data_IF_447743898852
#
_entry.id   IF_447743898852
#
_cell.length_a   1.000
_cell.length_b   1.000
_cell.length_c   1.000
_cell.angle_alpha   90.00
_cell.angle_beta   90.00
_cell.angle_gamma   90.00
#
_symmetry.space_group_name_H-M   'P 1'
#
loop_
_entity.id
_entity.type
_entity.pdbx_description
1 polymer ?
#
# COMPACT_ATOMS: atom_id res chain seq x y z
N UNK A 1 69.70 -41.39 -5.12
CA UNK A 1 68.56 -41.19 -4.39
C UNK A 1 67.65 -42.02 -5.72
N UNK A 2 67.17 -42.69 -5.70
CA UNK A 2 66.13 -43.52 -6.54
C UNK A 2 64.66 -43.05 -6.08
N UNK A 3 64.27 -42.15 -6.43
CA UNK A 3 62.64 -41.71 -6.19
C UNK A 3 61.78 -42.44 -7.05
N UNK A 4 61.05 -43.25 -6.24
CA UNK A 4 59.92 -44.33 -6.34
C UNK A 4 59.03 -43.68 -6.94
N UNK A 5 58.85 -44.06 -8.57
CA UNK A 5 57.29 -44.08 -9.66
C UNK A 5 56.51 -43.59 -8.67
N UNK A 6 55.89 -44.46 -7.34
CA UNK A 6 55.26 -45.07 -6.42
C UNK A 6 54.76 -42.81 -5.14
N UNK A 7 56.20 -42.63 -4.82
CA UNK A 7 56.51 -41.06 -3.90
C UNK A 7 55.92 -40.45 -4.64
N UNK A 8 55.91 -40.29 -6.35
CA UNK A 8 55.55 -39.15 -7.52
C UNK A 8 54.28 -39.21 -7.64
N UNK A 9 53.75 -40.31 -7.67
CA UNK A 9 52.40 -40.35 -8.22
C UNK A 9 51.54 -40.09 -6.51
N UNK A 10 52.04 -40.42 -5.45
CA UNK A 10 51.30 -39.82 -3.97
C UNK A 10 51.51 -38.64 -3.84
N UNK A 11 52.24 -38.05 -4.32
CA UNK A 11 52.77 -36.55 -4.27
C UNK A 11 51.49 -35.70 -5.37
N UNK A 12 51.61 -36.20 -6.48
CA UNK A 12 50.76 -35.97 -7.31
C UNK A 12 49.09 -35.56 -7.29
N UNK A 13 48.95 -37.16 -6.42
CA UNK A 13 47.56 -37.35 -6.28
C UNK A 13 47.30 -36.13 -4.48
N UNK A 14 47.85 -36.51 -4.18
CA UNK A 14 48.16 -35.23 -2.90
C UNK A 14 48.10 -33.72 -3.61
N UNK A 15 48.94 -33.21 -4.58
CA UNK A 15 48.81 -31.87 -5.30
C UNK A 15 47.28 -31.85 -5.52
N UNK A 16 47.15 -32.84 -6.37
CA UNK A 16 45.85 -32.86 -7.33
C UNK A 16 44.61 -32.76 -6.59
N UNK A 17 44.80 -33.82 -5.02
CA UNK A 17 43.74 -33.37 -3.79
C UNK A 17 43.56 -31.61 -3.71
N UNK A 18 44.57 -31.71 -3.25
CA UNK A 18 44.76 -29.76 -2.87
C UNK A 18 44.09 -28.99 -4.21
N UNK A 19 44.13 -29.21 -5.14
CA UNK A 19 43.55 -28.44 -6.03
C UNK A 19 41.88 -28.74 -6.66
N UNK A 20 41.68 -29.16 -6.20
CA UNK A 20 40.00 -29.65 -5.51
C UNK A 20 39.43 -28.54 -4.85
N UNK A 21 39.10 -27.22 -5.74
CA UNK A 21 38.79 -26.48 -5.15
C UNK A 21 37.98 -26.24 -3.44
N UNK A 22 39.02 -25.38 -3.10
CA UNK A 22 38.42 -24.94 -1.30
C UNK A 22 37.34 -24.40 -1.82
N UNK A 23 35.82 -25.23 -2.11
CA UNK A 23 34.82 -24.40 -2.19
C UNK A 23 34.65 -23.66 -0.20
N UNK A 24 34.15 -22.20 -0.20
CA UNK A 24 34.61 -22.01 0.91
C UNK A 24 32.98 -22.13 1.60
N UNK A 25 33.48 -23.42 2.37
CA UNK A 25 31.90 -23.61 3.04
C UNK A 25 31.32 -22.48 4.16
N UNK A 26 30.27 -21.89 3.97
CA UNK A 26 29.58 -20.85 4.83
C UNK A 26 28.34 -21.92 5.33
N UNK A 27 28.20 -21.19 6.71
CA UNK A 27 27.56 -21.91 7.66
C UNK A 27 26.27 -21.78 8.05
N UNK A 28 25.61 -21.13 6.88
CA UNK A 28 24.32 -20.33 6.95
C UNK A 28 23.75 -19.37 5.84
N UNK A 29 22.59 -19.44 5.63
CA UNK A 29 22.30 -18.07 4.66
C UNK A 29 21.28 -16.97 5.76
N UNK A 30 21.47 -15.93 5.52
CA UNK A 30 20.38 -14.97 5.74
C UNK A 30 19.72 -14.38 4.76
N UNK A 31 18.50 -15.07 4.82
CA UNK A 31 17.31 -14.67 3.67
C UNK A 31 16.55 -12.96 3.74
N UNK A 32 17.06 -12.36 3.65
CA UNK A 32 16.67 -11.02 3.36
C UNK A 32 15.52 -10.26 2.71
N UNK A 33 14.04 -10.04 3.41
CA UNK A 33 13.16 -9.23 2.86
C UNK A 33 13.08 -7.72 3.27
N UNK A 34 12.81 -6.96 2.22
CA UNK A 34 12.76 -5.47 2.35
C UNK A 34 11.49 -5.35 2.14
N UNK A 35 10.62 -3.91 3.12
CA UNK A 35 9.33 -2.88 3.15
C UNK A 35 9.93 -2.49 1.43
N UNK A 36 9.01 -2.27 0.49
CA UNK A 36 9.16 -0.98 -0.47
C UNK A 36 8.98 0.39 0.26
N UNK A 37 7.83 0.37 1.13
CA UNK A 37 7.61 1.59 1.78
C UNK A 37 8.70 2.51 1.77
N UNK A 38 9.38 1.99 2.60
CA UNK A 38 10.24 1.97 3.37
C UNK A 38 11.63 2.51 3.05
N UNK A 39 11.86 1.78 1.99
CA UNK A 39 12.86 2.13 0.80
C UNK A 39 12.84 3.41 -0.04
N UNK A 40 11.57 3.91 -0.05
CA UNK A 40 10.64 4.65 -1.03
C UNK A 40 10.09 5.90 -0.76
N UNK A 41 10.15 6.14 0.93
CA UNK A 41 10.37 7.24 1.46
C UNK A 41 11.41 7.74 2.14
N UNK A 42 12.74 7.61 1.81
CA UNK A 42 14.07 8.16 2.22
C UNK A 42 14.33 9.31 1.58
N UNK A 43 15.25 10.11 1.65
CA UNK A 43 15.55 11.32 0.84
C UNK A 43 16.74 10.83 -0.34
N UNK A 44 16.71 9.17 -0.25
CA UNK A 44 17.30 8.80 -1.51
C UNK A 44 16.58 8.84 -2.40
N UNK A 45 16.74 8.93 -3.76
CA UNK A 45 15.73 8.81 -4.82
C UNK A 45 15.29 7.32 -5.05
N UNK A 46 13.81 6.32 -5.35
CA UNK A 46 13.69 5.58 -5.34
C UNK A 46 12.57 5.31 -7.04
N UNK A 47 12.72 4.88 -7.85
CA UNK A 47 11.96 4.11 -9.12
C UNK A 47 11.88 2.55 -9.14
N UNK A 48 10.35 2.62 -9.25
CA UNK A 48 9.63 1.65 -9.24
C UNK A 48 9.94 0.36 -10.73
N UNK A 49 10.17 -0.44 -10.78
CA UNK A 49 10.64 -1.71 -11.97
C UNK A 49 9.40 -0.90 -13.22
N UNK A 50 9.97 -1.73 -13.90
CA UNK A 50 9.92 -1.48 -15.38
C UNK A 50 8.12 -2.74 -15.52
N UNK A 51 8.21 -2.93 -14.64
CA UNK A 51 6.93 -3.90 -14.91
C UNK A 51 5.33 -3.14 -13.87
N UNK A 52 5.91 -1.70 -13.65
CA UNK A 52 5.24 -1.04 -12.43
C UNK A 52 5.04 -1.05 -10.85
N UNK A 53 4.71 0.01 -10.01
CA UNK A 53 4.72 -0.33 -8.83
C UNK A 53 4.31 -1.66 -8.20
N UNK A 54 5.39 -1.83 -7.31
CA UNK A 54 5.23 -3.36 -6.99
C UNK A 54 4.28 -3.29 -5.85
N UNK A 55 3.82 -4.82 -5.49
CA UNK A 55 2.66 -4.95 -4.94
C UNK A 55 3.09 -4.53 -3.22
N UNK A 56 2.02 -4.00 -2.37
CA UNK A 56 2.46 -3.49 -1.36
C UNK A 56 2.38 -4.77 -0.13
N UNK A 57 3.42 -5.66 -0.09
CA UNK A 57 4.57 -6.98 0.58
C UNK A 57 5.92 -6.02 0.28
N UNK A 58 6.13 -7.26 1.04
CA UNK A 58 7.82 -7.74 1.59
C UNK A 58 8.63 -8.02 -0.29
N UNK A 59 9.88 -7.48 -0.65
CA UNK A 59 9.83 -8.18 -1.70
C UNK A 59 11.44 -8.83 -1.05
N UNK A 60 12.23 -9.84 -1.85
CA UNK A 60 12.96 -10.07 -1.44
C UNK A 60 14.37 -8.80 -1.60
N UNK A 61 15.21 -8.96 -0.91
CA UNK A 61 16.46 -8.41 -1.18
C UNK A 61 17.61 -9.42 -1.28
N UNK A 62 17.52 -10.23 -0.78
CA UNK A 62 18.58 -11.67 -0.59
C UNK A 62 18.73 -12.27 -0.21
N UNK A 63 19.75 -13.80 -0.71
CA UNK A 63 19.93 -14.68 0.07
C UNK A 63 21.36 -15.05 0.42
N UNK A 64 21.99 -14.58 1.18
CA UNK A 64 23.19 -14.70 2.09
C UNK A 64 24.03 -15.20 2.75
N UNK A 65 25.37 -16.23 2.02
CA UNK A 65 25.61 -17.21 2.51
C UNK A 65 26.45 -16.11 3.70
N UNK A 66 26.77 -16.85 4.77
CA UNK A 66 27.41 -16.23 6.04
C UNK A 66 28.12 -17.16 6.95
N UNK A 67 28.86 -16.28 7.99
CA UNK A 67 29.82 -17.20 8.72
C UNK A 67 28.92 -17.34 10.05
N UNK A 68 29.35 -18.20 11.18
CA UNK A 68 28.69 -18.43 12.61
C UNK A 68 30.00 -17.24 13.24
N UNK A 69 30.89 -16.73 13.09
CA UNK A 69 31.00 -15.23 13.48
C UNK A 69 30.75 -14.21 13.45
N UNK A 70 29.44 -14.27 12.42
CA UNK A 70 29.26 -12.50 11.72
C UNK A 70 29.71 -12.07 10.61
N UNK A 71 30.89 -12.68 9.91
CA UNK A 71 31.25 -12.70 8.78
C UNK A 71 30.85 -13.16 7.60
N UNK A 72 30.93 -12.58 6.22
CA UNK A 72 30.70 -13.52 5.15
C UNK A 72 31.19 -13.81 4.00
N UNK A 73 31.09 -14.59 3.24
CA UNK A 73 31.82 -15.01 2.02
C UNK A 73 31.43 -13.57 0.78
N UNK A 74 31.95 -13.15 0.09
CA UNK A 74 31.54 -12.31 -0.98
C UNK A 74 32.66 -12.84 -2.21
N UNK A 75 31.72 -12.51 -3.52
CA UNK A 75 31.94 -12.59 -4.68
C UNK A 75 32.98 -13.68 -5.19
N UNK A 76 32.71 -14.97 -5.06
CA UNK A 76 33.40 -15.86 -4.90
C UNK A 76 34.00 -16.85 -6.02
N UNK A 77 32.89 -16.38 -7.10
CA UNK A 77 33.21 -16.72 -8.24
C UNK A 77 33.26 -16.01 -9.54
N UNK A 78 34.48 -15.54 -9.78
CA UNK A 78 34.60 -14.02 -11.36
C UNK A 78 33.89 -14.80 -12.22
N UNK A 79 33.99 -16.02 -12.37
CA UNK A 79 33.73 -16.74 -14.08
C UNK A 79 32.63 -17.13 -13.96
N UNK A 80 31.91 -17.05 -12.74
CA UNK A 80 30.29 -17.10 -12.71
C UNK A 80 29.29 -16.09 -12.41
N UNK A 81 29.64 -15.54 -14.04
CA UNK A 81 28.75 -14.30 -14.34
C UNK A 81 27.08 -14.80 -14.50
N UNK A 82 25.83 -14.30 -13.96
CA UNK A 82 24.71 -13.98 -14.08
C UNK A 82 24.28 -14.56 -15.54
N UNK A 83 24.00 -15.84 -15.82
CA UNK A 83 23.16 -15.99 -17.29
C UNK A 83 21.38 -15.80 -16.88
N UNK A 84 21.04 -14.70 -17.36
CA UNK A 84 19.25 -14.73 -17.60
C UNK A 84 18.50 -16.00 -18.03
N UNK A 85 19.22 -16.68 -18.69
CA UNK A 85 18.87 -17.70 -19.90
C UNK A 85 18.80 -19.45 -18.62
N UNK A 86 19.46 -19.37 -17.44
CA UNK A 86 19.17 -19.76 -16.79
C UNK A 86 18.14 -19.98 -15.13
N UNK A 87 17.68 -18.95 -15.71
CA UNK A 87 16.66 -18.64 -14.60
C UNK A 87 15.00 -17.84 -15.38
N UNK A 88 14.96 -18.19 -17.06
CA UNK A 88 14.18 -17.53 -17.71
C UNK A 88 12.65 -17.89 -17.31
N UNK A 89 12.52 -18.91 -16.60
CA UNK A 89 11.83 -19.73 -15.89
C UNK A 89 11.07 -19.33 -14.72
N UNK A 90 11.93 -18.48 -13.82
CA UNK A 90 11.84 -18.00 -13.08
C UNK A 90 10.95 -16.36 -12.98
N UNK A 91 11.10 -15.99 -13.91
CA UNK A 91 11.88 -14.44 -13.70
C UNK A 91 10.56 -13.59 -13.83
N UNK A 92 9.39 -14.20 -14.24
CA UNK A 92 8.28 -13.56 -13.67
C UNK A 92 7.87 -13.68 -12.09
N UNK A 93 8.20 -14.62 -11.39
CA UNK A 93 8.62 -14.85 -9.99
C UNK A 93 8.86 -13.77 -9.42
N UNK A 94 10.37 -13.80 -9.73
CA UNK A 94 11.44 -12.87 -9.56
C UNK A 94 10.65 -11.17 -9.72
N UNK A 95 10.48 -10.86 -10.57
CA UNK A 95 9.79 -9.55 -11.31
C UNK A 95 8.99 -9.20 -9.91
N UNK A 96 8.04 -9.95 -9.71
CA UNK A 96 7.25 -10.02 -8.79
C UNK A 96 7.18 -9.70 -7.42
N UNK A 97 8.20 -10.86 -6.85
CA UNK A 97 8.74 -11.04 -5.80
C UNK A 97 9.98 -10.49 -5.07
N UNK A 98 10.84 -10.43 -6.88
CA UNK A 98 12.56 -9.91 -5.88
C UNK A 98 12.48 -8.60 -6.97
N UNK A 99 11.47 -7.89 -6.95
CA UNK A 99 11.94 -6.31 -7.70
C UNK A 99 12.75 -5.42 -6.47
N UNK A 100 13.12 -4.78 -8.18
CA UNK A 100 14.38 -3.63 -7.74
C UNK A 100 13.71 -2.23 -7.72
N UNK A 101 14.29 -1.51 -6.60
CA UNK A 101 13.75 -0.13 -6.38
C UNK A 101 14.56 1.28 -6.54
N UNK A 102 15.49 0.51 -7.65
CA UNK A 102 16.90 1.42 -7.51
C UNK A 102 16.83 2.07 -8.40
N UNK A 103 17.29 3.87 -8.93
CA UNK A 103 16.74 4.95 -10.05
C UNK A 103 18.18 4.30 -10.97
N UNK A 104 18.19 4.39 -11.97
CA UNK A 104 16.49 4.67 -13.35
C UNK A 104 15.86 3.26 -13.24
N UNK A 105 14.29 3.68 -13.30
CA UNK A 105 13.37 2.15 -12.97
C UNK A 105 14.22 0.94 -14.15
N UNK A 106 14.47 0.18 -13.91
CA UNK A 106 14.67 -1.27 -13.92
C UNK A 106 14.37 -2.76 -14.33
N UNK A 107 14.40 -3.47 -14.67
CA UNK A 107 14.29 -4.94 -15.32
C UNK A 107 14.25 -5.79 -14.27
N UNK A 108 14.74 -5.68 -12.98
CA UNK A 108 15.38 -6.57 -11.94
C UNK A 108 16.35 -7.15 -12.45
N UNK A 109 16.66 -7.53 -13.76
CA UNK A 109 18.11 -8.39 -14.14
C UNK A 109 19.48 -7.92 -13.36
N UNK A 110 19.80 -6.14 -13.14
CA UNK A 110 20.90 -5.67 -12.91
C UNK A 110 20.97 -6.03 -11.22
N UNK A 111 19.98 -5.83 -10.90
CA UNK A 111 19.92 -6.17 -9.04
C UNK A 111 19.90 -7.52 -9.02
N UNK A 112 18.98 -8.72 -9.62
CA UNK A 112 19.84 -10.07 -9.81
C UNK A 112 21.13 -10.72 -10.04
N UNK A 113 21.56 -9.90 -10.96
CA UNK A 113 23.17 -9.98 -11.19
C UNK A 113 23.80 -9.80 -10.16
N UNK A 114 23.89 -8.67 -9.32
CA UNK A 114 24.64 -8.48 -8.60
C UNK A 114 24.13 -9.35 -7.37
N UNK A 115 23.28 -9.76 -6.90
CA UNK A 115 23.16 -10.64 -5.52
C UNK A 115 23.33 -12.15 -6.47
N UNK A 116 23.56 -12.33 -7.41
CA UNK A 116 24.19 -13.44 -7.56
C UNK A 116 25.88 -13.99 -7.63
N UNK A 117 26.15 -12.51 -8.48
CA UNK A 117 27.95 -12.46 -8.31
C UNK A 117 28.02 -12.13 -7.16
N UNK A 118 27.59 -11.47 -6.25
CA UNK A 118 28.11 -11.19 -5.22
C UNK A 118 28.09 -11.99 -3.74
N UNK A 119 26.47 -13.25 -3.83
CA UNK A 119 26.19 -13.58 -2.70
C UNK A 119 25.96 -14.85 -3.06
N UNK A 120 24.99 -15.33 -4.11
CA UNK A 120 24.94 -16.59 -5.23
C UNK A 120 26.22 -17.60 -5.53
N UNK A 121 27.28 -16.87 -6.14
CA UNK A 121 28.60 -17.72 -6.37
C UNK A 121 29.09 -18.32 -5.25
N UNK A 122 29.16 -17.57 -3.91
CA UNK A 122 29.43 -18.39 -2.37
C UNK A 122 28.59 -19.43 -2.08
N UNK A 123 27.53 -19.88 -3.07
CA UNK A 123 26.66 -21.19 -2.20
C UNK A 123 26.97 -22.12 -3.82
N UNK A 124 27.73 -21.84 -4.72
CA UNK A 124 27.65 -22.72 -5.76
C UNK A 124 28.21 -24.23 -5.48
N UNK A 125 28.41 -24.95 -4.95
CA UNK A 125 28.79 -26.12 -3.96
C UNK A 125 26.99 -26.86 -3.56
N UNK A 126 26.27 -25.85 -3.42
CA UNK A 126 24.72 -26.81 -2.91
C UNK A 126 24.10 -26.23 -4.15
N UNK A 127 23.73 -24.78 -4.43
CA UNK A 127 22.46 -24.19 -5.07
C UNK A 127 23.62 -23.44 -6.41
N UNK A 128 23.49 -23.98 -7.50
CA UNK A 128 23.31 -23.83 -8.77
C UNK A 128 22.60 -22.66 -9.02
N UNK A 129 22.97 -21.49 -10.33
CA UNK A 129 22.61 -20.47 -10.57
C UNK A 129 20.47 -20.66 -10.24
N UNK A 130 19.78 -21.34 -11.40
CA UNK A 130 18.38 -21.60 -11.11
C UNK A 130 18.02 -21.99 -9.47
N UNK A 131 18.90 -22.90 -8.66
CA UNK A 131 18.76 -23.29 -7.38
C UNK A 131 18.42 -22.72 -6.62
N UNK A 132 19.65 -21.26 -6.63
CA UNK A 132 19.26 -20.31 -5.48
C UNK A 132 18.19 -19.33 -5.60
N UNK A 133 18.29 -18.68 -7.03
CA UNK A 133 17.15 -17.87 -6.91
C UNK A 133 15.45 -18.88 -6.36
N UNK A 134 15.82 -19.83 -7.28
CA UNK A 134 14.26 -20.92 -6.68
C UNK A 134 14.24 -20.86 -5.18
N UNK A 135 15.69 -21.42 -4.32
CA UNK A 135 15.29 -21.41 -3.28
C UNK A 135 14.64 -19.86 -2.27
N UNK A 136 15.21 -18.70 -3.05
CA UNK A 136 14.62 -17.64 -2.44
C UNK A 136 13.29 -16.99 -2.69
N UNK A 137 12.60 -17.65 -3.84
CA UNK A 137 11.55 -17.83 -4.66
C UNK A 137 10.47 -18.94 -3.50
N UNK A 138 10.78 -19.76 -2.94
CA UNK A 138 10.12 -20.88 -2.31
C UNK A 138 10.03 -20.46 -0.55
N UNK A 139 11.39 -20.31 -0.27
CA UNK A 139 11.46 -18.95 1.19
C UNK A 139 10.42 -17.93 1.17
N UNK A 140 10.32 -17.29 -0.08
CA UNK A 140 9.58 -16.06 0.27
C UNK A 140 8.24 -16.15 0.59
N UNK A 141 7.79 -17.47 -0.50
CA UNK A 141 6.46 -18.53 -0.19
C UNK A 141 5.86 -18.94 0.86
N UNK A 142 7.08 -19.53 1.67
CA UNK A 142 6.95 -20.06 2.61
C UNK A 142 6.86 -19.15 4.28
N UNK A 143 7.49 -17.76 4.01
CA UNK A 143 7.68 -16.88 5.04
C UNK A 143 6.35 -15.60 5.00
N UNK A 144 4.98 -15.58 4.90
CA UNK A 144 4.19 -14.74 4.21
C UNK A 144 4.38 -13.30 5.74
N UNK A 145 5.41 -12.35 5.28
CA UNK A 145 5.40 -11.41 6.34
C UNK A 145 4.66 -10.92 6.84
N UNK A 146 4.07 -10.10 6.10
CA UNK A 146 2.81 -9.38 5.72
C UNK A 146 1.78 -9.49 6.35
N UNK A 147 1.32 -10.51 5.86
CA UNK A 147 -0.15 -11.69 6.65
C UNK A 147 0.43 -11.94 8.08
N UNK A 148 1.69 -12.34 8.78
CA UNK A 148 2.03 -12.28 9.64
C UNK A 148 2.15 -11.43 10.81
N UNK A 149 2.38 -10.52 10.40
CA UNK A 149 2.26 -9.31 10.83
C UNK A 149 0.62 -8.64 11.24
N UNK A 150 0.15 -8.65 10.05
CA UNK A 150 -1.54 -8.46 9.77
C UNK A 150 -2.50 -9.32 10.54
N UNK A 151 -1.91 -10.47 11.26
CA UNK A 151 -2.42 -11.36 12.16
C UNK A 151 -2.37 -11.02 13.27
N UNK A 152 -1.34 -10.68 13.73
CA UNK A 152 -1.03 -9.81 14.96
C UNK A 152 -1.55 -8.11 15.53
N UNK A 153 -2.38 -7.96 13.92
CA UNK A 153 -2.83 -6.24 14.20
C UNK A 153 -1.63 -5.27 13.93
N UNK A 154 -0.74 -5.65 13.10
CA UNK A 154 0.42 -4.77 13.01
C UNK A 154 -0.21 -4.81 11.19
N UNK A 155 -0.80 -3.48 10.95
CA UNK A 155 -0.95 -2.94 9.49
C UNK A 155 0.18 -1.76 8.95
N UNK A 156 0.95 -2.26 8.22
CA UNK A 156 1.30 -1.04 7.06
C UNK A 156 0.43 0.26 7.23
N UNK A 157 -0.19 0.70 7.78
CA UNK A 157 -0.82 1.96 8.19
C UNK A 157 -0.14 3.48 8.06
N UNK A 158 1.00 3.38 8.56
CA UNK A 158 2.19 4.30 8.96
C UNK A 158 1.41 4.66 10.63
N UNK A 159 1.11 3.68 11.73
CA UNK A 159 1.11 3.83 12.90
C UNK A 159 2.52 3.71 13.55
N UNK A 160 3.18 3.81 14.56
CA UNK A 160 4.15 3.38 15.10
C UNK A 160 3.96 1.80 15.81
N UNK A 161 4.06 0.81 15.97
CA UNK A 161 4.47 -0.11 16.58
C UNK A 161 6.11 -0.76 17.02
N UNK A 162 5.58 -1.27 18.68
CA UNK A 162 6.80 -1.27 19.22
C UNK A 162 7.89 -2.68 18.68
N UNK A 163 9.28 -2.14 18.54
CA UNK A 163 9.96 -3.58 17.91
C UNK A 163 9.82 -4.86 18.57
N UNK A 164 9.13 -4.90 19.61
CA UNK A 164 8.93 -6.12 20.54
C UNK A 164 7.81 -6.85 19.84
N UNK A 165 6.40 -6.11 19.82
CA UNK A 165 5.79 -6.64 19.21
C UNK A 165 6.07 -7.16 17.51
N UNK A 166 6.16 -6.78 16.82
CA UNK A 166 6.94 -6.58 15.34
C UNK A 166 7.63 -8.22 15.49
N UNK A 167 8.82 -8.51 16.26
CA UNK A 167 9.91 -9.32 16.55
C UNK A 167 8.74 -10.42 16.67
N UNK A 168 8.02 -10.46 17.98
CA UNK A 168 6.96 -11.67 18.83
C UNK A 168 6.34 -11.62 17.63
N UNK A 169 5.50 -10.75 16.64
CA UNK A 169 4.24 -11.52 15.68
C UNK A 169 5.01 -12.56 14.74
N UNK A 170 6.27 -12.12 13.96
CA UNK A 170 6.49 -12.76 13.09
C UNK A 170 7.31 -14.34 14.04
N UNK A 171 7.93 -14.27 14.73
CA UNK A 171 8.33 -15.22 15.30
C UNK A 171 7.12 -16.37 16.52
N UNK A 172 6.18 -16.04 16.59
CA UNK A 172 4.83 -16.45 16.18
C UNK A 172 4.41 -17.41 15.35
N UNK A 173 4.42 -16.59 14.26
CA UNK A 173 3.97 -16.99 12.87
C UNK A 173 4.74 -18.04 12.07
N UNK A 174 6.14 -17.79 12.41
CA UNK A 174 7.35 -18.26 11.42
C UNK A 174 7.96 -19.51 12.66
N UNK A 175 8.04 -19.68 13.45
CA UNK A 175 8.85 -20.17 14.65
C UNK A 175 10.07 -20.09 14.52
N UNK A 176 10.75 -18.92 14.21
CA UNK A 176 11.82 -18.25 14.35
C UNK A 176 12.25 -17.17 14.55
N UNK A 177 13.11 -16.74 15.42
CA UNK A 177 13.44 -15.36 15.88
C UNK A 177 13.78 -14.66 14.48
N UNK A 178 13.55 -13.31 13.83
CA UNK A 178 13.67 -12.61 13.13
C UNK A 178 14.86 -11.32 13.57
N UNK A 179 15.50 -10.84 12.87
CA UNK A 179 16.16 -9.60 12.78
C UNK A 179 15.13 -8.69 12.49
N UNK A 180 14.98 -7.28 12.80
CA UNK A 180 14.59 -6.46 12.22
C UNK A 180 15.60 -5.00 12.01
N UNK A 181 15.86 -4.75 10.67
CA UNK A 181 16.93 -3.68 10.38
C UNK A 181 15.76 -2.49 10.23
N UNK A 182 16.46 -1.57 10.76
CA UNK A 182 15.19 -0.07 10.40
C UNK A 182 15.98 0.60 9.77
N UNK A 183 15.98 2.26 8.78
CA UNK A 183 15.93 3.03 8.59
C UNK A 183 15.52 4.51 9.01
N UNK A 184 15.53 5.50 8.54
CA UNK A 184 14.71 6.68 8.69
C UNK A 184 13.90 7.27 7.37
N UNK A 185 12.86 7.69 7.53
CA UNK A 185 12.05 8.08 6.25
C UNK A 185 12.70 9.68 6.22
N UNK A 186 12.16 10.59 5.62
CA UNK A 186 12.44 11.91 5.52
C UNK A 186 12.36 12.70 6.51
N UNK A 187 11.30 12.58 7.34
CA UNK A 187 11.20 13.15 8.17
C UNK A 187 12.03 11.98 9.94
N UNK A 188 12.87 11.53 9.37
CA UNK A 188 13.60 10.79 10.78
C UNK A 188 13.20 10.01 11.47
N UNK A 189 11.68 9.43 11.15
CA UNK A 189 10.67 8.36 12.14
C UNK A 189 11.82 6.88 11.77
N UNK A 190 12.03 6.30 12.85
CA UNK A 190 12.87 4.87 12.83
C UNK A 190 11.26 4.08 12.20
N UNK A 191 11.63 3.41 11.18
CA UNK A 191 10.60 3.11 10.10
C UNK A 191 11.43 1.23 9.68
N UNK A 192 10.55 0.66 10.07
CA UNK A 192 10.41 -1.30 9.22
C UNK A 192 11.31 -1.23 7.87
N UNK A 193 12.92 -1.41 8.05
CA UNK A 193 13.02 -1.13 6.40
C UNK A 193 13.20 -2.75 6.14
N UNK A 194 14.00 -3.64 6.74
CA UNK A 194 14.37 -5.06 6.10
C UNK A 194 14.09 -6.10 7.50
N UNK A 195 13.79 -7.01 7.25
CA UNK A 195 13.48 -8.59 8.01
C UNK A 195 14.52 -9.83 7.84
N UNK A 196 14.91 -10.05 8.54
CA UNK A 196 16.12 -11.33 8.75
C UNK A 196 16.22 -12.30 9.21
N UNK A 197 16.09 -13.41 8.08
CA UNK A 197 15.66 -14.83 8.88
C UNK A 197 17.01 -15.85 8.58
N UNK A 198 16.94 -16.67 8.81
CA UNK A 198 17.99 -17.71 8.46
C UNK A 198 17.65 -19.41 8.12
N UNK A 199 18.52 -18.93 7.27
CA UNK A 199 18.16 -20.54 6.80
C UNK A 199 19.74 -21.57 6.53
N UNK A 200 19.14 -22.80 6.30
CA UNK A 200 20.25 -23.98 6.50
C UNK A 200 20.95 -23.39 5.17
N UNK A 201 22.07 -24.34 5.42
CA UNK A 201 22.83 -24.67 4.34
C UNK A 201 22.36 -24.96 2.50
N UNK A 202 21.24 -25.56 3.24
CA UNK A 202 20.45 -26.46 2.14
C UNK A 202 20.02 -25.22 1.22
N UNK A 203 19.37 -23.92 1.61
CA UNK A 203 18.35 -23.18 1.25
C UNK A 203 17.22 -23.47 1.87
N UNK A 204 16.92 -24.37 2.46
CA UNK A 204 15.16 -25.24 2.05
C UNK A 204 14.72 -24.93 3.71
N UNK A 205 15.37 -24.84 4.78
CA UNK A 205 14.59 -25.04 6.16
C UNK A 205 15.12 -23.58 6.99
N UNK A 206 14.01 -22.96 7.51
CA UNK A 206 14.24 -21.88 8.27
C UNK A 206 15.06 -22.42 9.79
N UNK A 207 16.05 -21.87 10.31
CA UNK A 207 16.79 -22.25 11.48
C UNK A 207 16.66 -20.99 12.32
N UNK A 208 17.28 -20.96 13.57
CA UNK A 208 17.58 -20.11 14.64
C UNK A 208 18.81 -19.79 14.36
N UNK A 209 18.88 -18.27 14.17
CA UNK A 209 19.87 -17.86 13.78
C UNK A 209 21.07 -17.58 14.54
N UNK A 210 22.69 -17.81 14.19
CA UNK A 210 23.74 -18.06 14.86
C UNK A 210 23.90 -16.69 15.08
N UNK A 211 23.87 -16.03 14.58
CA UNK A 211 24.08 -14.49 14.62
C UNK A 211 23.51 -13.70 14.22
N UNK A 212 23.53 -12.67 15.09
CA UNK A 212 22.44 -11.48 14.03
C UNK A 212 23.60 -10.21 13.76
N UNK A 213 22.90 -9.89 12.79
CA UNK A 213 23.27 -8.27 12.21
C UNK A 213 23.78 -7.25 13.50
N UNK A 214 24.53 -6.54 12.76
CA UNK A 214 24.80 -5.15 14.11
C UNK A 214 23.56 -3.89 13.10
N UNK A 215 23.11 -3.76 14.33
CA UNK A 215 21.97 -2.03 14.28
C UNK A 215 21.12 -2.12 15.16
N UNK A 216 20.77 -0.73 15.04
CA UNK A 216 19.67 -0.22 16.06
C UNK A 216 18.64 0.08 15.27
N UNK A 217 17.14 -0.09 15.87
CA UNK A 217 15.86 0.02 15.57
C UNK A 217 15.64 0.90 16.53
N UNK A 218 14.86 1.90 16.57
CA UNK A 218 14.03 2.20 18.49
C UNK A 218 13.32 1.53 18.42
N UNK A 219 12.66 1.88 20.06
CA UNK A 219 11.99 1.02 20.89
C UNK A 219 10.13 1.06 20.05
N UNK A 220 10.28 1.94 19.06
CA UNK A 220 8.64 2.09 18.31
C UNK A 220 9.12 2.57 16.89
N UNK A 221 8.86 1.46 15.84
CA UNK A 221 9.00 1.95 14.36
C UNK A 221 7.25 1.79 13.54
N UNK A 222 7.72 2.93 12.79
CA UNK A 222 6.83 3.23 11.67
C UNK A 222 6.61 2.35 10.58
N UNK A 223 5.33 1.68 10.92
CA UNK A 223 5.05 0.66 9.27
C UNK A 223 4.46 1.38 7.91
N UNK A 224 5.20 2.46 7.40
CA UNK A 224 4.54 3.21 6.51
C UNK A 224 3.67 3.07 5.58
N UNK A 225 2.68 3.67 5.32
CA UNK A 225 1.78 3.79 4.47
C UNK A 225 0.81 4.83 3.98
N UNK A 226 -0.31 4.93 2.91
CA UNK A 226 -0.60 6.35 2.41
C UNK A 226 -1.93 6.37 2.76
N UNK A 227 -2.34 7.65 2.21
CA UNK A 227 -3.51 8.78 2.65
C UNK A 227 -4.69 8.67 2.11
N UNK A 228 -5.90 9.13 2.52
CA UNK A 228 -7.10 9.35 1.42
C UNK A 228 -8.14 10.35 2.26
N UNK A 229 -8.71 11.35 1.36
CA UNK A 229 -9.47 12.55 1.56
C UNK A 229 -10.85 12.55 0.56
N UNK A 230 -12.02 13.48 1.17
CA UNK A 230 -13.16 13.36 0.61
C UNK A 230 -13.44 14.57 -0.14
N UNK A 231 -14.26 14.87 -1.13
CA UNK A 231 -14.64 16.45 -1.56
C UNK A 231 -15.73 16.19 -1.97
N UNK A 232 -17.08 17.55 -1.70
CA UNK A 232 -18.26 17.40 -1.65
C UNK A 232 -18.69 19.33 -2.26
N UNK A 233 -19.40 19.06 -3.46
CA UNK A 233 -19.89 19.67 -4.41
C UNK A 233 -21.22 20.70 -4.54
N UNK A 234 -20.85 21.90 -4.45
CA UNK A 234 -22.73 22.15 -5.01
C UNK A 234 -22.32 22.35 -6.51
N UNK A 235 -23.83 21.94 -7.39
CA UNK A 235 -24.07 22.13 -8.54
C UNK A 235 -25.06 22.88 -8.49
N UNK A 236 -25.59 23.58 -9.55
CA UNK A 236 -26.60 24.73 -9.83
C UNK A 236 -26.11 24.11 -11.50
N UNK A 237 -28.12 23.48 -11.94
CA UNK A 237 -27.63 22.97 -13.23
C UNK A 237 -27.49 24.03 -14.26
N UNK A 238 -26.31 23.91 -15.50
CA UNK A 238 -26.85 24.07 -16.53
C UNK A 238 -25.85 22.95 -17.90
N UNK A 239 -25.88 21.79 -18.19
CA UNK A 239 -25.18 21.06 -19.38
C UNK A 239 -25.65 21.31 -20.54
N UNK A 240 -24.38 21.46 -21.24
CA UNK A 240 -24.66 22.06 -22.94
C UNK A 240 -24.35 20.96 -23.51
N UNK A 241 -25.90 20.41 -24.64
CA UNK A 241 -25.61 19.13 -25.12
C UNK A 241 -25.00 19.14 -26.02
N UNK A 242 -24.02 17.89 -26.22
CA UNK A 242 -23.21 17.55 -26.94
C UNK A 242 -22.55 16.03 -27.09
N UNK A 243 -23.70 14.96 -27.84
CA UNK A 243 -23.34 13.91 -27.94
C UNK A 243 -23.32 12.63 -26.81
N UNK A 244 -25.00 12.35 -27.73
CA UNK A 244 -24.98 11.29 -27.28
C UNK A 244 -26.88 10.56 -27.17
N UNK A 245 -28.00 10.61 -27.92
CA UNK A 245 -28.79 11.01 -27.73
C UNK A 245 -30.81 10.44 -27.08
N UNK A 246 -30.08 9.28 -26.83
CA UNK A 246 -30.87 7.80 -26.04
C UNK A 246 -30.55 7.82 -24.62
N UNK A 247 -29.27 7.88 -24.62
CA UNK A 247 -28.76 7.97 -22.52
C UNK A 247 -29.23 9.21 -22.29
N UNK A 248 -29.07 10.47 -22.81
CA UNK A 248 -29.12 11.45 -22.04
C UNK A 248 -30.88 11.70 -22.09
N UNK A 249 -31.49 10.81 -22.88
CA UNK A 249 -33.22 11.41 -22.35
C UNK A 249 -33.82 10.24 -21.38
N UNK A 250 -33.07 9.82 -21.34
CA UNK A 250 -33.45 8.35 -19.68
C UNK A 250 -33.00 9.31 -18.36
N UNK A 251 -31.81 9.18 -18.82
CA UNK A 251 -30.97 9.89 -17.33
C UNK A 251 -32.07 11.69 -17.48
N UNK A 252 -31.92 12.26 -18.44
CA UNK A 252 -32.93 13.77 -18.29
C UNK A 252 -34.44 13.61 -17.79
N UNK A 253 -34.71 12.48 -17.82
CA UNK A 253 -35.94 12.26 -17.69
C UNK A 253 -36.20 11.69 -16.06
N UNK A 254 -35.22 10.97 -15.31
CA UNK A 254 -34.68 10.48 -13.86
C UNK A 254 -34.71 11.97 -13.02
N UNK A 255 -33.84 12.78 -13.63
CA UNK A 255 -33.26 13.99 -13.28
C UNK A 255 -34.46 15.29 -12.92
N UNK A 256 -35.42 14.88 -14.50
CA UNK A 256 -36.81 16.06 -13.92
C UNK A 256 -37.79 15.26 -12.85
N UNK A 257 -38.11 14.11 -12.84
CA UNK A 257 -38.68 13.37 -11.89
C UNK A 257 -38.16 14.05 -10.40
N UNK A 258 -37.11 14.27 -10.44
CA UNK A 258 -35.69 14.55 -9.01
C UNK A 258 -35.75 15.76 -8.63
N UNK A 259 -36.45 16.65 -9.28
CA UNK A 259 -36.14 18.18 -9.45
C UNK A 259 -36.85 18.93 -8.36
N UNK A 260 -37.70 18.48 -7.40
CA UNK A 260 -38.40 18.52 -6.39
C UNK A 260 -37.58 18.19 -4.93
N UNK A 261 -36.77 17.67 -5.26
CA UNK A 261 -36.37 16.97 -3.61
C UNK A 261 -34.23 16.85 -3.72
N UNK A 262 -33.68 17.88 -4.18
CA UNK A 262 -32.28 17.59 -4.36
C UNK A 262 -32.00 19.10 -3.88
N UNK A 263 -32.47 19.53 -2.60
CA UNK A 263 -32.47 20.86 -2.23
C UNK A 263 -31.24 20.77 -1.36
N UNK A 264 -29.53 20.19 -1.56
CA UNK A 264 -28.86 19.62 -1.08
C UNK A 264 -27.66 19.74 -1.52
N UNK A 265 -26.39 19.17 -0.81
CA UNK A 265 -25.23 19.57 -1.03
C UNK A 265 -24.95 18.30 -2.03
N UNK A 266 -24.33 18.26 -3.79
CA UNK A 266 -23.91 17.02 -4.32
C UNK A 266 -22.52 16.52 -3.81
N UNK A 267 -22.33 15.12 -3.87
CA UNK A 267 -21.33 14.62 -4.01
C UNK A 267 -19.72 14.92 -5.12
N UNK A 268 -18.57 15.21 -5.00
CA UNK A 268 -18.30 15.49 -5.77
C UNK A 268 -17.46 14.08 -6.08
N UNK A 269 -16.73 13.54 -5.30
CA UNK A 269 -16.34 12.43 -5.15
C UNK A 269 -14.87 11.81 -3.62
N UNK A 270 -14.78 11.18 -3.84
CA UNK A 270 -13.85 10.35 -2.62
C UNK A 270 -12.32 10.54 -3.32
N UNK A 271 -11.21 11.30 -2.86
CA UNK A 271 -9.99 11.38 -3.61
C UNK A 271 -9.12 10.84 -2.74
N UNK A 272 -8.02 9.75 -3.10
CA UNK A 272 -6.60 9.89 -2.00
C UNK A 272 -6.00 10.65 -2.09
N UNK A 273 -5.30 11.65 -0.91
CA UNK A 273 -4.68 12.49 -0.38
C UNK A 273 -3.20 11.90 0.69
N UNK A 274 -2.01 12.55 0.04
CA UNK A 274 -1.08 12.14 0.56
C UNK A 274 -1.46 13.13 1.81
N UNK A 275 -0.42 12.68 3.07
CA UNK A 275 0.11 13.39 4.24
C UNK A 275 0.45 15.16 3.84
N UNK A 276 1.24 15.12 2.75
CA UNK A 276 1.71 16.61 2.41
C UNK A 276 0.79 17.57 1.41
N UNK A 277 -0.69 16.86 1.21
CA UNK A 277 -1.90 17.52 0.43
C UNK A 277 -1.62 17.13 -0.99
N UNK A 278 -1.06 16.48 -1.33
CA UNK A 278 -1.13 15.98 -2.86
C UNK A 278 -1.97 14.80 -2.98
N UNK A 279 -2.24 14.71 -4.13
CA UNK A 279 -3.15 13.86 -4.47
C UNK A 279 -3.03 12.67 -5.96
N UNK A 280 -3.09 11.45 -5.55
CA UNK A 280 -3.28 10.71 -6.83
C UNK A 280 -4.24 10.78 -7.64
N UNK A 281 -3.93 11.15 -8.93
CA UNK A 281 -4.90 11.51 -10.40
C UNK A 281 -4.62 9.90 -11.35
N UNK A 282 -5.75 9.81 -11.94
CA UNK A 282 -5.75 8.62 -12.71
C UNK A 282 -5.10 7.59 -12.63
N UNK A 283 -4.85 6.62 -11.54
CA UNK A 283 -4.59 5.84 -10.49
C UNK A 283 -4.35 4.51 -11.49
N UNK A 284 -5.76 4.04 -12.14
CA UNK A 284 -5.81 3.38 -13.41
C UNK A 284 -6.44 3.72 -14.39
N UNK A 285 -6.07 4.48 -15.87
CA UNK A 285 -5.96 4.63 -16.94
C UNK A 285 -7.04 3.44 -17.75
N UNK A 286 -6.80 2.45 -17.35
CA UNK A 286 -7.35 1.50 -17.93
C UNK A 286 -8.94 0.70 -17.44
N UNK A 287 -8.98 1.48 -16.48
CA UNK A 287 -10.47 1.17 -15.41
C UNK A 287 -11.33 1.82 -16.57
N UNK A 288 -12.43 1.17 -17.09
CA UNK A 288 -13.85 1.67 -17.84
C UNK A 288 -14.66 1.43 -16.71
N UNK A 289 -15.55 2.30 -16.28
CA UNK A 289 -16.94 1.63 -15.75
C UNK A 289 -17.84 1.15 -16.75
N UNK A 290 -18.32 -0.37 -16.53
CA UNK A 290 -19.15 -0.71 -17.41
C UNK A 290 -20.47 -0.15 -17.28
N UNK A 291 -21.89 -0.20 -18.10
CA UNK A 291 -23.22 0.92 -18.18
C UNK A 291 -23.85 -0.47 -16.95
N UNK A 292 -23.11 -1.38 -16.64
CA UNK A 292 -24.17 -2.28 -15.49
C UNK A 292 -23.82 -1.99 -14.44
N UNK A 293 -22.26 -1.52 -14.37
CA UNK A 293 -21.76 -1.10 -13.11
C UNK A 293 -22.41 0.69 -12.65
N UNK A 294 -22.53 1.16 -13.84
CA UNK A 294 -22.96 2.72 -13.22
C UNK A 294 -24.55 3.06 -13.02
N UNK A 295 -25.41 1.49 -13.51
CA UNK A 295 -26.45 1.39 -13.22
C UNK A 295 -27.06 1.01 -11.80
N UNK A 296 -25.89 -0.07 -11.16
CA UNK A 296 -25.70 -0.33 -10.31
C UNK A 296 -25.52 1.05 -9.30
N UNK A 297 -24.47 2.10 -9.35
CA UNK A 297 -24.42 3.23 -8.70
C UNK A 297 -25.75 4.04 -8.67
N UNK A 298 -26.23 3.96 -9.94
CA UNK A 298 -27.84 5.06 -10.13
C UNK A 298 -28.48 4.14 -9.25
N UNK A 299 -28.88 2.87 -8.89
CA UNK A 299 -29.94 2.41 -8.40
C UNK A 299 -29.96 2.57 -7.21
N UNK A 300 -28.92 2.46 -6.50
CA UNK A 300 -28.62 3.37 -5.08
C UNK A 300 -29.21 4.62 -4.78
N UNK A 301 -29.31 5.48 -5.68
CA UNK A 301 -29.81 7.04 -5.75
C UNK A 301 -31.16 7.26 -6.33
N UNK A 302 -31.64 5.94 -6.05
CA UNK A 302 -33.19 5.53 -6.88
C UNK A 302 -34.15 5.35 -5.92
N UNK A 303 -33.73 4.39 -4.90
CA UNK A 303 -34.29 3.80 -3.64
C UNK A 303 -34.75 4.57 -2.30
N UNK A 304 -35.94 4.37 -2.73
CA UNK A 304 -36.99 5.62 -1.65
C UNK A 304 -36.70 4.84 -0.47
N UNK A 305 -36.59 5.56 0.53
CA UNK A 305 -36.75 5.01 2.34
C UNK A 305 -37.72 4.04 1.75
N UNK A 306 -37.46 2.87 2.23
CA UNK A 306 -38.82 1.59 2.26
C UNK A 306 -38.95 1.83 4.13
N UNK A 307 -40.37 2.18 4.70
CA UNK A 307 -40.69 2.23 6.13
C UNK A 307 -40.41 0.72 6.69
N UNK A 308 -40.95 0.87 7.93
CA UNK A 308 -40.52 -0.50 8.37
C UNK A 308 -41.85 -0.83 8.35
N UNK A 309 -41.23 -2.82 8.00
CA UNK A 309 -42.15 -4.31 8.10
C UNK A 309 -42.18 -4.43 9.41
N UNK A 310 -43.17 -5.33 10.15
CA UNK A 310 -43.01 -5.97 11.17
C UNK A 310 -43.87 -7.09 11.14
N UNK A 311 -43.20 -8.15 11.83
CA UNK A 311 -44.05 -9.48 11.54
C UNK A 311 -42.83 -10.59 12.09
N UNK A 312 -42.83 -11.05 12.95
CA UNK A 312 -42.73 -12.87 13.40
C UNK A 312 -42.51 -13.64 12.34
N UNK A 313 -41.63 -14.87 12.37
CA UNK A 313 -41.19 -16.04 12.23
C UNK A 313 -40.19 -16.98 12.69
N UNK A 314 -40.16 -17.53 13.80
CA UNK A 314 -39.04 -18.59 13.31
C UNK A 314 -39.26 -20.00 12.83
N UNK A 315 -38.43 -20.74 12.60
CA UNK A 315 -36.81 -21.14 12.90
C UNK A 315 -36.20 -22.17 11.77
N UNK A 316 -34.93 -22.34 11.54
CA UNK A 316 -33.86 -23.19 11.77
C UNK A 316 -33.91 -23.66 10.23
N UNK A 317 -32.24 -22.97 9.86
CA UNK A 317 -31.59 -24.40 9.12
C UNK A 317 -30.13 -23.66 8.79
N UNK A 318 -29.32 -24.68 9.95
CA UNK A 318 -27.81 -24.83 10.49
C UNK A 318 -27.12 -24.56 8.52
N UNK A 319 -26.40 -23.06 8.70
CA UNK A 319 -24.89 -22.70 7.89
C UNK A 319 -24.37 -22.47 8.49
N UNK A 320 -23.07 -22.93 8.69
CA UNK A 320 -21.51 -22.44 9.32
C UNK A 320 -21.17 -21.11 8.12
N UNK A 321 -20.80 -20.04 8.86
CA UNK A 321 -20.58 -18.71 8.76
C UNK A 321 -19.09 -18.88 8.52
N UNK A 322 -18.42 -18.74 7.46
CA UNK A 322 -17.13 -18.24 7.27
C UNK A 322 -16.76 -17.09 8.00
N UNK A 323 -15.57 -16.93 8.35
CA UNK A 323 -15.12 -15.73 8.81
C UNK A 323 -14.68 -14.49 7.99
N UNK A 324 -15.69 -13.61 7.76
CA UNK A 324 -15.47 -12.20 6.99
C UNK A 324 -14.01 -11.83 7.13
N UNK A 325 -13.44 -11.59 6.35
CA UNK A 325 -11.94 -11.07 5.96
C UNK A 325 -12.42 -10.10 4.80
N UNK A 326 -11.97 -8.58 5.81
CA UNK A 326 -11.85 -7.25 5.36
C UNK A 326 -11.91 -7.20 3.97
N UNK A 327 -13.24 -6.58 3.09
CA UNK A 327 -12.96 -6.35 1.77
C UNK A 327 -12.18 -5.18 1.34
N UNK A 328 -11.20 -5.05 0.38
CA UNK A 328 -10.38 -4.13 -0.21
C UNK A 328 -11.98 -3.49 -0.78
N UNK A 329 -12.16 -2.25 -0.99
CA UNK A 329 -13.31 -0.98 -1.41
C UNK A 329 -13.12 -1.55 -2.90
N UNK A 330 -13.82 -2.19 -3.51
CA UNK A 330 -14.54 -2.16 -5.46
C UNK A 330 -15.12 -1.15 -5.34
N UNK A 331 -14.73 -1.05 -7.09
CA UNK A 331 -15.61 0.06 -7.51
C UNK A 331 -16.76 0.68 -7.07
N UNK A 332 -17.37 -0.77 -6.34
CA UNK A 332 -19.39 -0.51 -5.68
C UNK A 332 -19.09 0.32 -4.04
N UNK A 333 -18.00 -0.42 -3.66
CA UNK A 333 -18.15 0.34 -1.96
C UNK A 333 -17.83 1.74 -1.88
N UNK A 334 -16.54 1.61 -3.24
CA UNK A 334 -16.20 3.27 -3.30
C UNK A 334 -17.22 4.30 -3.52
N UNK A 335 -18.64 4.11 -4.14
CA UNK A 335 -19.77 5.14 -4.43
C UNK A 335 -20.48 4.52 -2.97
N UNK A 336 -20.69 3.09 -2.63
CA UNK A 336 -21.29 3.42 -1.16
C UNK A 336 -20.72 4.27 0.07
N UNK A 337 -19.56 3.69 0.36
CA UNK A 337 -19.10 4.77 1.47
C UNK A 337 -19.20 6.35 1.02
N UNK A 338 -18.68 6.72 -0.19
CA UNK A 338 -19.26 8.60 -0.74
C UNK A 338 -20.88 8.74 0.08
N UNK A 339 -21.60 8.10 0.06
CA UNK A 339 -23.42 8.28 -0.14
C UNK A 339 -23.24 7.70 1.15
N UNK A 340 -22.96 6.78 2.29
CA UNK A 340 -22.94 6.86 3.57
C UNK A 340 -22.30 8.19 4.23
N UNK A 341 -21.24 8.76 4.00
CA UNK A 341 -20.38 9.91 4.29
C UNK A 341 -21.12 11.21 4.23
N UNK A 342 -21.59 11.43 2.96
CA UNK A 342 -22.74 12.08 2.56
C UNK A 342 -23.86 12.18 3.62
N UNK A 343 -24.76 11.36 3.88
CA UNK A 343 -25.87 11.24 5.13
C UNK A 343 -25.33 11.62 6.36
N UNK A 344 -23.94 10.79 6.44
CA UNK A 344 -23.34 11.32 7.78
C UNK A 344 -23.25 12.64 8.24
N UNK A 345 -22.55 13.18 7.45
CA UNK A 345 -22.11 14.81 7.77
C UNK A 345 -23.27 15.71 7.38
N UNK A 346 -24.41 14.83 6.78
CA UNK A 346 -25.77 15.98 6.77
C UNK A 346 -25.50 17.19 6.66
N UNK A 347 -24.82 18.05 6.14
CA UNK A 347 -24.00 19.22 5.96
C UNK A 347 -25.63 20.32 5.86
N UNK A 348 -26.41 20.66 5.01
CA UNK A 348 -27.43 21.70 4.58
C UNK A 348 -28.14 21.23 6.24
N UNK A 349 -28.86 20.12 6.62
CA UNK A 349 -29.15 20.69 8.09
C UNK A 349 -28.58 20.94 9.40
N UNK A 350 -26.81 20.42 9.04
CA UNK A 350 -25.87 20.96 10.04
C UNK A 350 -25.74 22.52 9.67
N UNK A 351 -26.06 23.46 8.90
CA UNK A 351 -25.72 24.80 8.44
C UNK A 351 -27.41 25.38 8.56
N UNK A 352 -28.28 24.80 8.85
CA UNK A 352 -30.04 24.84 8.82
C UNK A 352 -30.03 25.19 10.34
N UNK A 353 -29.06 24.57 11.03
CA UNK A 353 -29.27 24.15 12.68
C UNK A 353 -28.52 25.38 13.17
N UNK A 354 -27.66 25.98 13.00
CA UNK A 354 -27.14 26.94 12.82
C UNK A 354 -27.34 27.94 12.19
N UNK A 355 -28.82 28.18 11.49
CA UNK A 355 -29.71 29.20 11.09
C UNK A 355 -29.06 29.65 9.69
N UNK A 356 -27.84 28.83 8.89
CA UNK A 356 -27.21 29.24 7.78
C UNK A 356 -28.42 28.65 6.70
N UNK A 357 -28.47 29.01 6.15
CA UNK A 357 -29.49 29.03 5.23
C UNK A 357 -29.17 29.36 3.39
N UNK A 358 -29.46 28.18 2.68
CA UNK A 358 -29.15 28.73 1.26
C UNK A 358 -30.38 29.75 0.66
N UNK A 359 -30.45 31.01 0.46
CA UNK A 359 -30.70 32.35 0.52
C UNK A 359 -30.34 33.19 -0.08
N UNK A 360 -29.22 33.36 -0.73
CA UNK A 360 -28.41 34.37 -1.62
C UNK A 360 -28.20 34.93 -0.21
N UNK A 361 -28.05 35.00 0.87
CA UNK A 361 -27.63 35.85 2.49
C UNK A 361 -25.80 35.41 2.62
N UNK A 362 -25.55 36.40 3.15
CA UNK A 362 -23.86 36.35 3.42
C UNK A 362 -23.86 36.25 4.73
N UNK A 363 -22.79 34.82 5.14
CA UNK A 363 -22.57 34.53 6.54
C UNK A 363 -21.01 34.55 6.74
N UNK A 364 -20.81 34.77 8.09
CA UNK A 364 -19.49 34.44 8.38
C UNK A 364 -18.87 33.18 8.54
N UNK A 365 -17.59 33.20 7.45
CA UNK A 365 -17.15 32.10 7.01
C UNK A 365 -16.38 31.04 8.95
N UNK A 366 -16.11 31.40 9.79
CA UNK A 366 -16.42 31.29 10.70
C UNK A 366 -17.43 30.23 11.32
N UNK A 367 -18.58 30.79 11.17
CA UNK A 367 -19.67 30.36 11.90
C UNK A 367 -20.56 28.91 10.76
N UNK A 368 -19.99 29.06 9.59
CA UNK A 368 -20.16 27.75 8.58
C UNK A 368 -19.00 27.24 9.13
N UNK A 369 -17.70 27.39 9.16
CA UNK A 369 -16.72 26.04 9.61
C UNK A 369 -17.40 25.97 11.09
N UNK A 370 -17.49 26.28 11.88
CA UNK A 370 -17.70 25.50 13.49
C UNK A 370 -19.46 25.40 13.23
N UNK A 371 -20.12 25.54 12.41
CA UNK A 371 -21.69 24.85 12.40
C UNK A 371 -21.43 22.92 11.98
N UNK A 372 -20.47 23.49 11.04
CA UNK A 372 -19.80 21.95 10.24
C UNK A 372 -19.08 21.19 11.05
N UNK A 373 -18.53 21.82 12.20
CA UNK A 373 -17.42 20.90 12.94
C UNK A 373 -18.22 20.25 14.15
N UNK A 374 -19.54 21.27 14.21
CA UNK A 374 -19.93 20.96 15.41
C UNK A 374 -20.82 19.20 14.99
N UNK A 375 -21.47 19.48 13.82
CA UNK A 375 -22.04 18.02 13.66
C UNK A 375 -20.97 17.00 12.83
N UNK A 376 -20.31 17.24 12.53
CA UNK A 376 -18.61 16.49 12.04
C UNK A 376 -18.13 16.15 12.98
N UNK A 377 -17.54 16.64 13.72
CA UNK A 377 -16.28 16.52 14.63
C UNK A 377 -14.88 17.31 14.46
N UNK A 378 -15.35 17.66 13.32
CA UNK A 378 -14.10 17.53 12.45
C UNK A 378 -13.78 19.09 11.81
N UNK A 379 -12.61 19.81 11.97
CA UNK A 379 -12.78 21.04 11.07
C UNK A 379 -12.64 21.25 9.91
N UNK A 380 -13.99 21.81 8.64
CA UNK A 380 -13.92 21.60 7.64
C UNK A 380 -12.41 22.42 7.10
N UNK A 381 -12.45 21.92 5.54
CA UNK A 381 -11.81 22.90 4.62
C UNK A 381 -13.24 23.46 4.06
N UNK A 382 -13.06 24.81 3.50
CA UNK A 382 -14.17 25.65 2.97
C UNK A 382 -13.27 26.38 1.45
N UNK A 383 -14.14 26.16 0.28
CA UNK A 383 -13.31 26.39 -0.86
C UNK A 383 -14.61 27.89 -1.80
N UNK A 384 -14.10 28.61 -1.90
CA UNK A 384 -15.23 29.69 -2.63
C UNK A 384 -15.05 29.83 -3.99
N UNK A 385 -16.01 30.20 -4.45
CA UNK A 385 -15.79 30.61 -6.02
C UNK A 385 -16.70 32.38 -6.13
N UNK A 386 -16.57 32.66 -7.27
CA UNK A 386 -16.84 34.07 -7.31
C UNK A 386 -17.97 33.73 -8.55
N UNK A 387 -18.75 34.96 -7.93
CA UNK A 387 -20.39 35.16 -8.66
C UNK A 387 -19.77 36.61 -10.05
N UNK A 388 -20.76 36.67 -10.83
CA UNK A 388 -20.56 38.03 -11.72
C UNK A 388 -20.73 39.40 -10.26
N UNK A 389 -21.32 39.58 -9.69
CA UNK A 389 -20.84 41.03 -8.74
C UNK A 389 -19.66 40.54 -8.29
N UNK A 390 -18.66 39.61 -7.84
CA UNK A 390 -17.84 39.46 -7.44
C UNK A 390 -17.94 39.09 -5.86
N UNK A 391 -18.97 38.35 -5.82
CA UNK A 391 -18.85 38.06 -3.89
C UNK A 391 -18.87 36.52 -4.35
N UNK A 392 -17.79 36.18 -2.84
CA UNK A 392 -17.34 35.01 -2.68
C UNK A 392 -18.37 34.39 -2.09
N UNK A 393 -18.63 33.61 -2.88
CA UNK A 393 -19.96 32.22 -2.93
C UNK A 393 -19.36 30.76 -1.91
N UNK A 394 -19.91 30.13 -1.05
CA UNK A 394 -19.37 28.82 -1.10
C UNK A 394 -19.86 27.88 -2.35
N UNK A 395 -18.68 27.22 -2.76
CA UNK A 395 -18.46 26.21 -3.54
C UNK A 395 -18.24 24.69 -3.34
N UNK A 396 -16.86 24.45 -2.17
CA UNK A 396 -16.63 23.36 -2.02
C UNK A 396 -17.00 22.88 -0.52
N UNK A 397 -17.00 21.95 0.11
CA UNK A 397 -16.62 21.53 2.10
C UNK A 397 -15.67 20.40 1.76
N UNK A 398 -14.95 20.33 2.46
CA UNK A 398 -14.04 19.40 2.12
C UNK A 398 -13.92 18.60 3.58
N UNK A 399 -13.98 17.62 4.05
CA UNK A 399 -13.84 17.09 5.16
C UNK A 399 -13.14 15.57 4.51
N UNK A 400 -12.60 15.04 5.28
CA UNK A 400 -11.55 13.98 6.07
C UNK A 400 -12.39 12.39 6.51
N UNK A 401 -12.17 11.53 5.53
CA UNK A 401 -12.69 10.11 6.23
C UNK A 401 -11.05 9.35 6.23
N UNK A 402 -11.59 8.34 6.99
CA UNK A 402 -10.52 7.25 7.14
C UNK A 402 -10.48 6.43 6.06
N UNK A 403 -9.43 5.95 5.72
CA UNK A 403 -9.10 5.23 4.13
C UNK A 403 -10.43 3.83 3.80
N UNK A 404 -11.15 3.49 4.77
CA UNK A 404 -12.41 2.38 5.15
C UNK A 404 -13.46 3.67 4.32
N UNK A 405 -13.35 5.01 4.44
CA UNK A 405 -13.96 5.65 3.63
C UNK A 405 -15.63 5.54 5.02
N UNK A 406 -15.60 5.15 6.50
CA UNK A 406 -16.66 5.06 7.07
C UNK A 406 -17.00 6.13 8.11
N UNK A 407 -15.26 6.65 8.55
CA UNK A 407 -15.26 7.85 9.56
C UNK A 407 -14.86 9.11 9.29
N UNK A 408 -15.28 9.98 9.70
CA UNK A 408 -14.98 11.12 9.56
C UNK A 408 -13.39 11.46 10.47
N UNK A 409 -12.35 11.78 10.13
CA UNK A 409 -10.96 12.15 10.57
C UNK A 409 -10.53 13.63 10.47
N UNK A 410 -9.53 13.87 11.33
CA UNK A 410 -8.70 15.53 11.45
C UNK A 410 -8.23 15.50 9.71
N UNK A 411 -8.50 16.57 9.29
CA UNK A 411 -7.23 16.82 8.01
C UNK A 411 -6.30 16.92 8.17
N UNK A 412 -5.16 16.17 7.42
CA UNK A 412 -3.59 16.41 7.58
C UNK A 412 -3.42 17.83 7.00
N UNK A 413 -4.17 18.08 5.79
CA UNK A 413 -3.78 19.43 5.26
C UNK A 413 -5.34 20.04 4.39
N UNK A 414 -5.82 20.96 4.59
CA UNK A 414 -7.00 21.61 3.72
C UNK A 414 -6.57 22.24 3.17
N UNK A 415 -7.16 22.51 1.91
CA UNK A 415 -6.74 23.35 0.91
C UNK A 415 -7.14 24.39 1.51
N UNK A 416 -6.08 25.55 0.81
CA UNK A 416 -5.27 27.04 0.86
C UNK A 416 -5.80 27.84 -0.35
N UNK A 417 -7.28 27.92 -0.53
CA UNK A 417 -8.09 28.80 -0.87
C UNK A 417 -8.74 29.94 -0.04
N UNK A 418 -8.80 30.89 -0.95
CA UNK A 418 -9.07 31.93 0.06
C UNK A 418 -10.63 32.12 -0.71
N UNK A 419 -11.56 32.10 0.84
CA UNK A 419 -13.12 32.40 0.64
C UNK A 419 -12.77 33.79 1.58
N UNK A 420 -13.46 34.94 1.54
CA UNK A 420 -13.44 35.91 2.31
C UNK A 420 -14.22 35.97 3.77
N UNK A 421 -14.08 36.41 4.74
CA UNK A 421 -14.39 36.55 6.09
C UNK A 421 -16.20 36.26 5.96
N UNK A 422 -16.89 36.75 4.66
CA UNK A 422 -18.47 36.50 4.58
C UNK A 422 -18.43 36.18 3.46
N UNK A 423 -19.45 34.92 3.44
CA UNK A 423 -19.40 34.32 2.24
C UNK A 423 -20.95 34.24 1.72
N UNK A 424 -21.16 34.23 0.66
CA UNK A 424 -22.80 33.92 0.18
C UNK A 424 -23.04 32.71 0.31
N UNK A 425 -24.48 31.98 0.74
CA UNK A 425 -24.79 30.96 0.32
C UNK A 425 -25.79 30.86 -0.25
N UNK A 426 -25.54 30.23 -1.84
CA UNK A 426 -26.84 30.71 -2.55
C UNK A 426 -28.26 30.11 -2.85
N UNK A 427 -29.16 30.32 -2.96
CA UNK A 427 -30.16 29.52 -2.94
C UNK A 427 -30.14 28.49 -4.49
N UNK A 428 -30.52 27.65 -4.08
CA UNK A 428 -30.42 26.13 -4.73
C UNK A 428 -31.35 25.88 -6.55
#
# INVERSE_FOLDING_TARGET
MKTSSSTLIKLLVLLYLSVLSVSQEFDFFYFVQQWPGSYCDTVKSCCYPTTGKPEADFGIHGLWPNYNDGNYPSNCDANSTYDPKKVADLRSGMQKNWPTLACPSGSGVAFWAHEWEKHGTCSESILDQHGYFQAALNLRRQVNLLQALKNAGINPDGESYSLISIRSAIQEAVGFTPWIECNADTSRNSQLYQIYLCVDTSGKALIDCPVFPRGKCDSEIDTSQFFVFLKILIFSTSFNSGRDLTVTQSIAAAIRGLGNQLQDFGIHGLWPQNKDGSYPQNCNRDSSLNEDQFAKGLAITVLPQAAPASGSGLMNGKSTAPVQSQEEIDQHGYFEAALKLKEKANLLQALKSAGIKPDDGFYDLGSIKEAIKEATGFTPGIECNTDASRNSQIYQVFLCADISGSEFVECPVLPQRRCESKVQFPEF
#
